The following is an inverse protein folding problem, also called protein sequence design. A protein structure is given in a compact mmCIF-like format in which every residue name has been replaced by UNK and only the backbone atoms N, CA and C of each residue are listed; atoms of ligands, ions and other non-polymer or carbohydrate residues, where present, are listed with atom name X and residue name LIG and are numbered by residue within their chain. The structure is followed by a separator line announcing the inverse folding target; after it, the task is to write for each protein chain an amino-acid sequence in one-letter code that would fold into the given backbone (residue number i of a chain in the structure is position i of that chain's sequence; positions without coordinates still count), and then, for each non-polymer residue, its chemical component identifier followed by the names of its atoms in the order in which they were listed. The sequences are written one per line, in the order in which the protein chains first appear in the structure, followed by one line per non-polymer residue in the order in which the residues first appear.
data_IF_243278534853
#
_entry.id   IF_243278534853
#
_cell.length_a   1.000
_cell.length_b   1.000
_cell.length_c   1.000
_cell.angle_alpha   90.00
_cell.angle_beta   90.00
_cell.angle_gamma   90.00
#
_symmetry.space_group_name_H-M   'P 1'
#
loop_
_entity.id
_entity.type
_entity.pdbx_description
1 polymer ?
#
# COMPACT_ATOMS: atom_id res chain seq x y z
N UNK A 1 62.14 -0.45 -56.42
CA UNK A 1 61.06 0.97 -55.79
C UNK A 1 59.88 0.92 -56.35
N UNK A 2 59.38 1.72 -55.39
CA UNK A 2 58.06 2.49 -54.91
C UNK A 2 56.73 1.32 -53.99
N UNK A 3 56.73 2.11 -52.27
CA UNK A 3 56.34 1.84 -51.60
C UNK A 3 54.54 1.81 -51.94
N UNK A 4 53.47 1.68 -51.76
CA UNK A 4 52.75 1.76 -51.58
C UNK A 4 51.64 1.08 -50.47
N UNK A 5 51.31 1.96 -49.27
CA UNK A 5 50.53 2.49 -48.14
C UNK A 5 49.32 1.94 -48.25
N UNK A 6 48.54 1.03 -47.55
CA UNK A 6 46.92 1.85 -48.04
C UNK A 6 46.26 2.29 -46.79
N UNK A 7 45.55 2.79 -46.98
CA UNK A 7 44.97 3.99 -46.05
C UNK A 7 43.91 3.13 -45.04
N UNK A 8 44.12 3.34 -43.98
CA UNK A 8 43.76 2.90 -42.19
C UNK A 8 42.21 3.24 -42.20
N UNK A 9 41.05 2.41 -42.47
CA UNK A 9 39.83 3.14 -42.47
C UNK A 9 39.63 3.19 -41.33
N UNK A 10 39.55 3.99 -40.35
CA UNK A 10 38.85 4.20 -38.87
C UNK A 10 37.43 4.36 -38.64
N UNK A 11 37.13 3.05 -38.40
CA UNK A 11 35.69 2.37 -38.17
C UNK A 11 35.09 3.23 -37.09
N UNK A 12 34.39 4.74 -37.62
CA UNK A 12 33.51 5.44 -36.42
C UNK A 12 32.59 5.03 -35.36
N UNK A 13 32.77 4.27 -34.49
CA UNK A 13 32.21 3.78 -33.21
C UNK A 13 30.73 4.83 -33.12
N UNK A 14 29.44 4.93 -33.41
CA UNK A 14 28.82 5.47 -33.60
C UNK A 14 28.61 4.96 -32.31
N UNK A 15 28.56 6.05 -31.30
CA UNK A 15 28.04 5.81 -29.86
C UNK A 15 26.26 6.13 -29.75
N UNK A 16 25.57 4.73 -29.86
CA UNK A 16 24.10 4.66 -29.46
C UNK A 16 23.99 5.37 -28.09
N UNK A 17 23.60 6.37 -28.04
CA UNK A 17 22.90 7.13 -27.08
C UNK A 17 21.78 6.28 -26.33
N UNK A 18 21.86 5.35 -25.64
CA UNK A 18 20.97 4.37 -24.73
C UNK A 18 20.08 5.49 -24.20
N UNK A 19 18.62 5.36 -24.84
CA UNK A 19 17.91 6.36 -24.28
C UNK A 19 17.07 5.38 -23.01
N UNK A 20 17.52 6.20 -22.02
CA UNK A 20 17.34 5.26 -20.74
C UNK A 20 15.50 4.86 -21.17
N UNK A 21 14.86 4.47 -20.70
CA UNK A 21 13.42 3.73 -20.48
C UNK A 21 13.00 5.57 -19.45
N UNK A 22 12.15 6.39 -19.87
CA UNK A 22 11.74 7.10 -18.58
C UNK A 22 10.82 5.89 -17.67
N UNK A 23 11.15 5.60 -16.52
CA UNK A 23 10.58 4.80 -15.69
C UNK A 23 9.85 5.70 -14.53
N UNK A 24 8.43 5.87 -15.19
CA UNK A 24 7.28 6.18 -14.08
C UNK A 24 7.33 5.09 -12.86
N UNK A 25 7.78 6.00 -12.04
CA UNK A 25 7.37 5.13 -10.97
C UNK A 25 5.76 5.39 -10.55
N UNK A 26 5.28 4.27 -9.61
CA UNK A 26 4.14 4.21 -9.28
C UNK A 26 4.24 5.22 -8.10
N UNK A 27 3.29 5.83 -7.88
CA UNK A 27 2.73 6.74 -6.66
C UNK A 27 1.99 6.05 -5.92
N UNK A 28 2.35 5.58 -4.05
CA UNK A 28 2.05 5.00 -3.51
C UNK A 28 1.33 5.61 -2.46
N UNK A 29 -0.10 6.14 -1.97
CA UNK A 29 -0.15 7.21 -0.71
C UNK A 29 -0.10 6.09 0.16
N UNK A 30 1.08 6.84 1.59
CA UNK A 30 1.12 6.11 2.83
C UNK A 30 0.47 6.46 3.83
N UNK A 31 -0.76 7.59 3.51
CA UNK A 31 -1.60 8.17 4.45
C UNK A 31 -3.07 7.56 4.24
N UNK A 32 -4.36 7.38 4.25
CA UNK A 32 -5.44 7.51 4.08
C UNK A 32 -6.47 7.96 5.27
N UNK A 33 -7.56 8.04 5.08
CA UNK A 33 -8.70 8.00 5.97
C UNK A 33 -9.61 7.25 5.62
N UNK A 34 -10.61 6.56 6.75
CA UNK A 34 -11.35 5.67 6.57
C UNK A 34 -12.83 6.71 6.09
N UNK A 35 -13.66 6.03 4.87
CA UNK A 35 -15.11 6.41 4.84
C UNK A 35 -15.75 5.33 4.95
N UNK A 36 -15.08 4.10 5.29
CA UNK A 36 -16.39 2.81 6.00
C UNK A 36 -15.91 1.74 6.19
N UNK A 37 -16.69 1.00 7.45
CA UNK A 37 -15.81 -0.44 7.55
C UNK A 37 -17.26 -1.30 7.22
N UNK A 38 -16.53 -2.70 6.98
CA UNK A 38 -17.82 -3.57 6.70
C UNK A 38 -16.65 -4.63 7.60
N UNK A 39 -17.32 -6.12 7.89
CA UNK A 39 -16.66 -7.28 8.14
C UNK A 39 -17.66 -8.41 8.27
N UNK A 40 -17.12 -9.06 7.51
CA UNK A 40 -17.91 -10.44 6.91
C UNK A 40 -17.13 -11.77 8.29
N UNK A 41 -17.53 -12.76 7.95
CA UNK A 41 -17.55 -14.18 8.84
C UNK A 41 -16.04 -14.02 9.64
N UNK A 42 -14.89 -13.53 8.38
CA UNK A 42 -13.21 -13.75 8.95
C UNK A 42 -12.46 -12.70 8.83
N UNK A 43 -13.22 -11.74 8.30
CA UNK A 43 -12.40 -10.38 7.62
C UNK A 43 -12.71 -9.14 7.82
N UNK A 44 -12.19 -8.08 8.54
CA UNK A 44 -12.67 -6.54 8.04
C UNK A 44 -11.89 -6.16 7.31
N UNK A 45 -13.13 -5.67 6.14
CA UNK A 45 -13.06 -4.05 5.23
C UNK A 45 -12.81 -2.91 5.60
N UNK A 46 -11.92 -2.25 5.44
CA UNK A 46 -12.27 -0.67 5.79
C UNK A 46 -11.58 0.00 3.85
N UNK A 47 -12.82 0.77 2.99
CA UNK A 47 -12.76 1.57 2.19
C UNK A 47 -12.30 2.56 2.67
N UNK A 48 -11.31 3.25 2.00
CA UNK A 48 -10.78 4.09 2.46
C UNK A 48 -10.96 5.63 1.27
N UNK A 49 -11.10 7.10 1.74
CA UNK A 49 -11.31 8.18 0.52
C UNK A 49 -10.35 8.21 -0.46
N UNK A 50 -9.52 7.38 -0.75
CA UNK A 50 -8.07 7.85 -1.68
C UNK A 50 -8.67 6.50 -2.47
N UNK A 51 -9.71 5.86 -2.63
CA UNK A 51 -10.81 4.25 -3.04
C UNK A 51 -9.77 3.17 -3.03
N UNK A 52 -8.51 3.14 -2.10
CA UNK A 52 -8.31 1.95 -1.27
C UNK A 52 -9.18 1.28 -0.70
N UNK A 53 -9.47 -0.48 -0.46
CA UNK A 53 -9.89 -1.14 0.93
C UNK A 53 -8.74 -1.88 1.11
N UNK A 54 -8.38 -1.74 2.41
CA UNK A 54 -7.50 -2.25 3.14
C UNK A 54 -8.52 -3.82 3.70
N UNK A 55 -8.34 -4.99 3.69
CA UNK A 55 -8.34 -6.07 4.16
C UNK A 55 -7.44 -6.76 5.53
N UNK A 56 -8.28 -6.94 6.47
CA UNK A 56 -7.30 -7.66 7.53
C UNK A 56 -8.33 -8.44 8.66
N UNK A 57 -7.67 -9.86 8.96
CA UNK A 57 -8.58 -11.40 9.88
C UNK A 57 -9.06 -10.36 11.03
N UNK A 58 -10.02 -10.50 11.11
CA UNK A 58 -10.42 -10.36 12.24
C UNK A 58 -10.04 -11.06 13.59
N UNK A 59 -9.31 -11.81 13.28
CA UNK A 59 -8.64 -13.32 14.69
C UNK A 59 -7.21 -12.30 14.99
N UNK A 60 -7.09 -11.15 14.21
CA UNK A 60 -5.91 -10.15 15.15
C UNK A 60 -6.60 -9.12 15.75
N UNK A 61 -8.04 -9.28 16.49
CA UNK A 61 -8.52 -8.91 16.90
C UNK A 61 -9.68 -8.90 17.90
N UNK A 62 -8.78 -9.64 19.04
CA UNK A 62 -10.07 -10.81 19.79
C UNK A 62 -10.83 -10.68 20.35
N UNK A 63 -11.39 -9.22 20.64
CA UNK A 63 -12.64 -8.47 20.84
C UNK A 63 -13.58 -8.96 19.47
N UNK A 64 -12.99 -8.34 18.48
CA UNK A 64 -13.82 -8.56 17.34
C UNK A 64 -14.20 -9.72 16.67
N UNK A 65 -13.07 -10.42 16.51
CA UNK A 65 -13.46 -12.17 16.52
C UNK A 65 -14.44 -12.68 17.33
N UNK A 66 -14.78 -12.65 18.66
CA UNK A 66 -15.61 -13.29 18.72
C UNK A 66 -16.92 -12.07 19.59
N UNK A 67 -16.91 -11.23 18.52
CA UNK A 67 -18.12 -10.91 18.67
C UNK A 67 -19.38 -10.81 17.68
N UNK A 68 -20.71 -10.50 18.21
CA UNK A 68 -21.41 -11.20 17.09
C UNK A 68 -21.40 -9.75 15.62
N UNK A 69 -22.40 -10.79 14.73
CA UNK A 69 -22.22 -10.01 13.65
C UNK A 69 -23.10 -8.39 13.58
N UNK A 70 -23.79 -8.37 14.44
CA UNK A 70 -24.66 -7.33 15.14
C UNK A 70 -23.60 -5.66 15.67
N UNK A 71 -23.11 -6.37 16.37
CA UNK A 71 -21.91 -5.61 17.39
C UNK A 71 -20.51 -5.20 16.22
N UNK A 72 -20.27 -6.13 15.31
CA UNK A 72 -19.12 -6.05 14.51
C UNK A 72 -19.61 -4.76 13.12
N UNK A 73 -20.94 -4.74 13.26
CA UNK A 73 -21.52 -3.71 12.27
C UNK A 73 -21.96 -2.42 12.76
N UNK A 74 -21.62 -2.08 13.88
CA UNK A 74 -21.60 -1.01 14.35
C UNK A 74 -20.57 -0.49 15.10
N UNK A 75 -19.49 0.02 13.80
CA UNK A 75 -18.51 0.66 13.57
C UNK A 75 -18.85 2.50 13.86
N UNK A 76 -18.25 3.34 14.70
CA UNK A 76 -18.64 4.44 14.31
C UNK A 76 -16.75 4.95 13.52
N UNK A 77 -16.80 6.03 12.91
CA UNK A 77 -15.42 6.34 11.77
C UNK A 77 -15.25 7.77 12.68
N UNK A 78 -14.55 7.70 13.45
CA UNK A 78 -13.71 9.45 14.72
C UNK A 78 -12.95 10.42 14.09
N UNK A 79 -12.72 11.12 14.27
CA UNK A 79 -11.24 11.78 13.75
C UNK A 79 -11.42 12.33 12.89
N UNK A 80 -12.51 12.47 11.92
CA UNK A 80 -12.51 12.57 10.14
C UNK A 80 -12.09 11.77 9.67
N UNK A 81 -12.08 10.23 10.35
CA UNK A 81 -11.70 8.66 8.96
C UNK A 81 -10.54 8.50 9.97
N UNK A 82 -10.06 8.54 11.03
CA UNK A 82 -8.32 8.25 11.40
C UNK A 82 -8.61 7.11 12.79
N UNK A 83 -9.97 7.14 13.14
CA UNK A 83 -10.26 5.83 14.00
C UNK A 83 -11.43 5.24 13.94
N UNK A 84 -11.56 4.37 14.39
CA UNK A 84 -12.68 2.92 14.46
C UNK A 84 -12.82 2.90 15.78
N UNK A 85 -14.02 2.87 15.69
CA UNK A 85 -14.48 2.61 17.60
C UNK A 85 -15.93 1.16 17.40
N UNK A 86 -15.79 0.58 18.31
CA UNK A 86 -16.88 0.31 18.42
C UNK A 86 -17.28 0.33 19.43
N UNK A 87 -18.35 0.94 19.82
CA UNK A 87 -18.55 1.94 21.57
C UNK A 87 -19.38 0.14 22.12
N UNK A 88 -20.27 -0.80 21.72
CA UNK A 88 -20.59 -1.92 22.42
C UNK A 88 -19.68 -2.79 23.06
N UNK A 89 -18.10 -2.50 22.48
CA UNK A 89 -17.39 -3.30 22.92
C UNK A 89 -15.96 -2.88 23.15
N UNK A 90 -16.14 -1.63 22.89
CA UNK A 90 -14.99 -0.90 23.81
C UNK A 90 -13.47 -1.22 23.30
N UNK A 91 -13.58 -1.17 21.33
CA UNK A 91 -12.98 -1.23 20.87
C UNK A 91 -12.00 -0.71 20.16
N UNK A 92 -11.28 -0.07 19.64
CA UNK A 92 -10.70 0.92 19.04
C UNK A 92 -9.51 0.89 18.22
N UNK A 93 -9.17 1.31 16.80
CA UNK A 93 -8.21 1.00 16.38
C UNK A 93 -8.04 2.25 15.32
N UNK A 94 -6.78 2.12 14.66
CA UNK A 94 -6.10 3.62 14.26
C UNK A 94 -5.89 2.58 12.49
N UNK A 95 -6.81 3.75 11.62
CA UNK A 95 -6.28 3.62 10.24
C UNK A 95 -5.12 3.59 9.83
N UNK A 96 -4.11 4.26 10.76
CA UNK A 96 -3.00 4.58 10.05
C UNK A 96 -1.88 3.12 10.73
N UNK A 97 -2.20 2.74 11.71
CA UNK A 97 -1.54 1.33 11.90
C UNK A 97 -1.88 0.06 11.22
N UNK A 98 -3.61 0.34 10.77
CA UNK A 98 -3.84 -0.90 9.73
C UNK A 98 -2.95 -0.85 8.56
N UNK A 99 -2.86 0.63 7.80
CA UNK A 99 -2.14 1.10 6.83
C UNK A 99 -0.69 0.98 7.09
N UNK A 100 0.17 0.67 8.30
CA UNK A 100 1.22 0.84 8.33
C UNK A 100 1.81 -0.74 8.50
N UNK A 101 1.18 -1.77 8.31
CA UNK A 101 1.26 -2.99 8.52
C UNK A 101 2.00 -3.63 9.49
N UNK A 102 2.52 -4.95 9.46
CA UNK A 102 3.10 -5.38 11.04
C UNK A 102 4.40 -5.50 10.86
N UNK A 103 4.85 -4.48 10.70
CA UNK A 103 6.17 -4.47 10.94
C UNK A 103 6.46 -4.01 12.84
N UNK A 104 6.77 -4.56 13.37
CA UNK A 104 6.63 -4.53 14.49
C UNK A 104 8.40 -4.70 15.58
N UNK A 105 9.37 -5.10 14.31
CA UNK A 105 10.75 -5.76 14.84
C UNK A 105 11.58 -5.56 13.69
N UNK A 106 11.50 -5.27 12.20
CA UNK A 106 12.48 -4.96 11.62
C UNK A 106 13.76 -3.65 12.18
N UNK A 107 14.70 -3.77 12.89
CA UNK A 107 15.60 -3.28 13.56
C UNK A 107 16.16 -4.52 13.98
#
# INVERSE_FOLDING_TARGET
MNTLVEPTTKRARKHQTMVRPNIRRAYVPTTALAQKVTCDEEMMHVALTDGRVISVPLVWFPTLADAAAAQREHCEIGGGGVSLHWPELDEDLSVANLLAGADWEST
#
